data_IF_570150597439
#
_entry.id   IF_570150597439
#
_cell.length_a   1.000
_cell.length_b   1.000
_cell.length_c   1.000
_cell.angle_alpha   90.00
_cell.angle_beta   90.00
_cell.angle_gamma   90.00
#
_symmetry.space_group_name_H-M   'P 1'
#
loop_
_entity.id
_entity.type
_entity.pdbx_description
1 polymer ?
#
# COMPACT_ATOMS: atom_id res chain seq x y z
N UNK A 1 7.61 54.00 -18.49
CA UNK A 1 8.84 54.39 -18.29
C UNK A 1 9.47 55.03 -17.05
N UNK A 2 10.62 54.62 -16.51
CA UNK A 2 11.47 53.97 -17.18
C UNK A 2 11.88 52.73 -15.82
N UNK A 3 12.90 52.07 -16.97
CA UNK A 3 14.16 50.73 -16.18
C UNK A 3 15.01 51.32 -15.93
N UNK A 4 15.53 50.66 -14.75
CA UNK A 4 16.88 51.00 -14.23
C UNK A 4 17.66 49.65 -14.38
N UNK A 5 18.28 49.59 -15.32
CA UNK A 5 19.72 48.17 -15.92
C UNK A 5 20.56 48.60 -15.38
N UNK A 6 21.28 48.01 -14.73
CA UNK A 6 22.27 48.03 -14.10
C UNK A 6 23.41 46.96 -14.78
N UNK A 7 23.90 46.82 -15.89
CA UNK A 7 25.39 46.29 -16.61
C UNK A 7 26.56 46.50 -16.32
N UNK A 8 27.12 45.64 -15.65
CA UNK A 8 28.93 45.79 -15.51
C UNK A 8 29.62 44.87 -16.34
N UNK A 9 30.03 45.38 -17.50
CA UNK A 9 31.02 44.71 -18.55
C UNK A 9 32.38 44.81 -17.38
N UNK A 10 32.95 43.51 -16.67
CA UNK A 10 34.69 43.65 -17.01
C UNK A 10 35.42 42.43 -18.27
N UNK A 11 35.96 42.90 -18.31
CA UNK A 11 36.87 42.15 -19.87
C UNK A 11 37.67 41.26 -19.09
N UNK A 12 38.08 40.22 -20.48
CA UNK A 12 39.21 39.29 -20.65
C UNK A 12 40.77 39.29 -20.17
N UNK A 13 41.05 38.43 -19.23
CA UNK A 13 42.80 38.06 -19.93
C UNK A 13 42.55 36.89 -19.72
N UNK A 14 43.66 35.93 -20.53
CA UNK A 14 44.27 35.13 -20.76
C UNK A 14 44.62 33.91 -19.68
N UNK A 15 44.09 32.59 -19.72
CA UNK A 15 44.03 31.73 -18.66
C UNK A 15 45.46 30.68 -18.73
N UNK A 16 45.50 29.98 -17.78
CA UNK A 16 46.75 29.12 -17.75
C UNK A 16 46.06 27.51 -17.11
N UNK A 17 45.93 26.40 -17.69
CA UNK A 17 45.87 24.88 -17.36
C UNK A 17 44.56 24.44 -17.14
N UNK A 18 44.17 23.60 -17.58
CA UNK A 18 43.08 22.83 -17.22
C UNK A 18 43.13 21.40 -16.33
N UNK A 19 42.91 21.32 -15.51
CA UNK A 19 43.31 20.20 -14.72
C UNK A 19 41.57 19.53 -15.05
N UNK A 20 41.83 18.00 -14.99
CA UNK A 20 40.57 17.09 -15.42
C UNK A 20 39.80 16.69 -15.17
N UNK A 21 39.31 15.94 -16.35
CA UNK A 21 37.97 15.25 -17.16
C UNK A 21 37.76 14.68 -15.67
N UNK A 22 37.22 15.51 -14.80
CA UNK A 22 36.33 14.21 -14.20
C UNK A 22 35.04 13.42 -14.27
N UNK A 23 35.41 12.59 -14.93
CA UNK A 23 33.44 11.70 -15.02
C UNK A 23 32.76 11.72 -14.41
N UNK A 24 31.66 12.47 -14.51
CA UNK A 24 30.58 12.54 -14.56
C UNK A 24 29.82 10.83 -14.49
N UNK A 25 30.49 9.72 -13.40
CA UNK A 25 29.76 8.70 -13.54
C UNK A 25 28.32 8.84 -13.45
N UNK A 26 27.55 8.87 -14.69
CA UNK A 26 26.45 8.31 -14.88
C UNK A 26 26.01 7.12 -14.26
N UNK A 27 25.70 6.94 -13.00
CA UNK A 27 25.00 5.66 -12.23
C UNK A 27 23.83 5.56 -12.91
N UNK A 28 24.05 4.50 -13.90
CA UNK A 28 22.67 3.84 -14.31
C UNK A 28 22.14 3.66 -13.03
N UNK A 29 21.18 4.16 -12.69
CA UNK A 29 19.97 3.37 -11.86
C UNK A 29 19.71 2.93 -12.77
N UNK A 30 19.59 1.75 -13.25
CA UNK A 30 18.64 0.62 -13.47
C UNK A 30 17.70 0.28 -12.09
N UNK A 31 16.64 1.23 -12.15
CA UNK A 31 15.03 0.55 -11.54
C UNK A 31 14.84 -0.46 -11.50
N UNK A 32 14.83 -1.77 -10.69
CA UNK A 32 14.07 -2.32 -10.80
C UNK A 32 12.64 -3.09 -11.18
N UNK A 33 12.14 -3.35 -12.04
CA UNK A 33 10.82 -3.32 -12.58
C UNK A 33 10.54 -5.22 -12.78
N UNK A 34 9.30 -4.64 -11.64
CA UNK A 34 8.59 -5.80 -11.87
C UNK A 34 7.28 -6.26 -12.38
N UNK A 35 6.82 -7.91 -13.23
CA UNK A 35 6.08 -7.76 -14.62
C UNK A 35 4.58 -8.23 -14.07
N UNK A 36 3.75 -8.27 -13.66
CA UNK A 36 2.54 -8.42 -13.89
C UNK A 36 1.49 -8.40 -15.04
N UNK A 37 0.99 -9.42 -15.33
CA UNK A 37 -0.56 -9.97 -16.37
C UNK A 37 -1.53 -9.37 -16.02
N UNK A 38 -1.79 -8.22 -16.81
CA UNK A 38 -3.21 -7.95 -16.99
C UNK A 38 -4.27 -8.50 -17.89
N UNK A 39 -5.55 -8.68 -17.45
CA UNK A 39 -6.54 -9.97 -18.10
C UNK A 39 -6.68 -9.88 -19.57
N UNK A 40 -6.47 -8.43 -20.02
CA UNK A 40 -5.97 -8.46 -21.28
C UNK A 40 -5.33 -9.09 -22.35
N UNK A 41 -4.28 -9.79 -21.44
CA UNK A 41 -2.82 -10.50 -22.11
C UNK A 41 -2.36 -9.05 -22.10
N UNK A 42 -1.92 -7.68 -21.74
CA UNK A 42 -1.09 -6.71 -21.55
C UNK A 42 -0.05 -7.00 -19.88
N UNK A 43 0.94 -6.51 -20.14
CA UNK A 43 2.53 -6.78 -19.28
C UNK A 43 1.92 -5.34 -18.62
N UNK A 44 1.42 -5.25 -17.33
CA UNK A 44 1.80 -3.84 -16.60
C UNK A 44 3.11 -4.14 -16.00
N UNK A 45 3.92 -2.96 -15.84
CA UNK A 45 5.18 -3.49 -15.68
C UNK A 45 5.47 -1.92 -14.34
N UNK A 46 5.34 -2.58 -13.07
CA UNK A 46 5.75 -1.83 -12.01
C UNK A 46 6.71 -1.47 -11.30
N UNK A 47 7.11 -0.21 -11.19
CA UNK A 47 8.66 0.06 -10.24
C UNK A 47 8.75 -0.50 -9.13
N UNK A 48 9.78 -1.25 -8.35
CA UNK A 48 10.16 -1.86 -6.83
C UNK A 48 9.56 -0.32 -6.09
N UNK A 49 9.96 0.91 -6.40
CA UNK A 49 9.67 2.06 -5.80
C UNK A 49 8.14 2.22 -5.32
N UNK A 50 7.39 2.04 -6.29
CA UNK A 50 5.91 2.41 -6.54
C UNK A 50 5.52 0.83 -5.68
N UNK A 51 5.96 0.11 -6.27
CA UNK A 51 4.97 -1.75 -5.18
C UNK A 51 5.69 -1.50 -3.69
N UNK A 52 6.74 -1.20 -3.41
CA UNK A 52 7.13 -0.42 -1.96
C UNK A 52 5.92 0.22 -1.20
N UNK A 53 5.77 1.41 -2.00
CA UNK A 53 5.02 2.56 -1.25
C UNK A 53 3.63 2.40 -1.11
N UNK A 54 3.05 1.77 -2.53
CA UNK A 54 1.90 1.19 -2.59
C UNK A 54 1.50 0.02 -1.38
N UNK A 55 2.29 -1.08 -1.25
CA UNK A 55 2.23 -2.08 0.01
C UNK A 55 2.21 -0.77 1.45
N UNK A 56 3.43 -0.14 1.82
CA UNK A 56 3.13 0.97 2.76
C UNK A 56 1.79 1.90 2.80
N UNK A 57 1.63 2.27 2.12
CA UNK A 57 -0.21 3.09 1.85
C UNK A 57 -1.26 1.81 1.92
N UNK A 58 -0.96 0.86 1.70
CA UNK A 58 -2.31 -0.24 2.34
C UNK A 58 -2.17 -0.05 3.37
N UNK A 59 -1.05 -0.65 3.95
CA UNK A 59 -1.10 -0.74 5.22
C UNK A 59 -1.36 0.27 6.00
N UNK A 60 -1.50 1.54 5.95
CA UNK A 60 -2.60 3.02 6.34
C UNK A 60 -3.85 2.33 5.88
N UNK A 61 -4.05 2.78 4.65
CA UNK A 61 -5.23 3.32 4.06
C UNK A 61 -6.38 2.37 3.32
N UNK A 62 -5.46 1.09 3.34
CA UNK A 62 -6.27 0.06 1.91
C UNK A 62 -7.09 -1.06 3.09
N UNK A 63 -8.03 -1.65 2.39
CA UNK A 63 -9.10 -2.71 3.00
C UNK A 63 -9.66 -3.31 2.19
N UNK A 64 -9.60 -4.75 2.48
CA UNK A 64 -10.16 -5.83 1.87
C UNK A 64 -11.15 -6.56 2.31
N UNK A 65 -12.46 -6.44 1.72
CA UNK A 65 -13.50 -7.11 2.28
C UNK A 65 -14.32 -8.07 1.21
N UNK A 66 -15.16 -8.43 1.97
CA UNK A 66 -15.86 -10.06 1.64
C UNK A 66 -17.05 -10.07 2.41
N UNK A 67 -18.21 -9.74 1.51
CA UNK A 67 -19.49 -10.22 1.73
C UNK A 67 -20.57 -10.99 1.09
N UNK A 68 -21.49 -10.72 1.70
CA UNK A 68 -22.49 -11.94 0.43
C UNK A 68 -23.25 -11.08 0.06
N UNK A 69 -23.13 -11.03 -1.02
CA UNK A 69 -23.59 -9.88 -2.55
C UNK A 69 -25.46 -10.68 -2.55
N UNK A 70 -25.77 -11.63 -2.98
CA UNK A 70 -27.16 -12.53 -2.99
C UNK A 70 -27.51 -14.03 -2.02
N UNK A 71 -28.26 -14.32 -2.24
CA UNK A 71 -28.04 -15.59 -1.33
C UNK A 71 -27.36 -16.65 -2.10
N UNK A 72 -27.05 -16.55 -3.63
CA UNK A 72 -26.15 -17.28 -4.26
C UNK A 72 -24.93 -16.58 -4.70
N UNK A 73 -24.13 -15.73 -4.26
CA UNK A 73 -22.94 -14.75 -4.36
C UNK A 73 -22.25 -14.22 -3.53
N UNK A 74 -21.36 -14.04 -3.67
CA UNK A 74 -20.48 -13.06 -2.44
C UNK A 74 -20.00 -12.16 -3.51
N UNK A 75 -19.08 -11.56 -2.73
CA UNK A 75 -18.22 -9.78 -3.42
C UNK A 75 -16.98 -9.79 -2.74
N UNK A 76 -16.30 -9.36 -3.12
CA UNK A 76 -14.68 -9.59 -3.02
C UNK A 76 -14.54 -7.98 -3.16
N UNK A 77 -13.68 -7.12 -2.75
CA UNK A 77 -13.40 -5.90 -3.23
C UNK A 77 -12.12 -5.34 -2.39
N UNK A 78 -11.20 -4.84 -2.73
CA UNK A 78 -10.47 -4.46 -2.29
C UNK A 78 -10.70 -2.97 -2.64
N UNK A 79 -9.94 -2.09 -1.44
CA UNK A 79 -10.74 -0.18 -1.51
C UNK A 79 -9.97 0.35 -0.63
N UNK A 80 -9.56 1.91 -1.08
CA UNK A 80 -8.69 2.71 -0.36
C UNK A 80 -9.67 4.00 -0.52
N UNK A 81 -9.83 4.28 0.89
CA UNK A 81 -11.04 5.49 0.83
C UNK A 81 -10.57 6.46 1.55
N UNK A 82 -9.97 7.76 1.00
CA UNK A 82 -9.86 8.98 1.46
C UNK A 82 -10.68 10.32 1.27
N UNK A 83 -10.44 11.32 1.98
CA UNK A 83 -10.75 12.54 2.03
C UNK A 83 -10.81 12.99 0.33
N UNK A 84 -11.87 13.65 -0.20
CA UNK A 84 -12.52 14.28 -1.68
C UNK A 84 -10.76 15.01 -2.14
N UNK A 85 -10.13 15.50 -1.07
CA UNK A 85 -9.38 16.30 -1.60
C UNK A 85 -7.88 15.66 -1.91
N UNK A 86 -7.66 14.63 -1.76
CA UNK A 86 -6.74 13.55 -2.02
C UNK A 86 -6.71 12.36 -3.10
N UNK A 87 -8.00 12.70 -3.43
CA UNK A 87 -8.43 11.66 -4.86
C UNK A 87 -7.44 11.84 -5.58
N UNK A 88 -6.23 13.18 -6.41
CA UNK A 88 -5.24 12.78 -6.84
C UNK A 88 -4.43 11.26 -6.59
N UNK A 89 -4.58 10.87 -5.17
CA UNK A 89 -3.81 9.82 -4.86
C UNK A 89 -4.18 8.63 -5.87
N UNK A 90 -5.29 8.52 -5.03
CA UNK A 90 -6.07 7.70 -5.67
C UNK A 90 -6.27 7.27 -7.23
N UNK A 91 -6.57 8.60 -7.97
CA UNK A 91 -6.09 8.56 -9.65
C UNK A 91 -4.64 8.24 -10.07
N UNK A 92 -3.63 8.69 -9.18
CA UNK A 92 -2.42 7.81 -9.40
C UNK A 92 -1.82 6.41 -9.51
N UNK A 93 -3.01 6.25 -8.04
CA UNK A 93 -2.43 4.35 -7.95
C UNK A 93 -3.04 4.00 -9.02
N UNK A 94 -4.67 3.99 -9.51
CA UNK A 94 -5.53 3.79 -10.36
C UNK A 94 -4.58 3.55 -11.97
N UNK A 95 -3.78 4.49 -12.34
CA UNK A 95 -3.59 5.08 -13.36
C UNK A 95 -1.92 4.07 -13.49
N UNK A 96 -1.38 3.95 -12.59
CA UNK A 96 0.10 3.15 -12.35
C UNK A 96 -0.59 1.65 -12.38
N UNK A 97 -1.48 1.28 -11.99
CA UNK A 97 -2.22 -0.01 -11.87
C UNK A 97 -3.03 -0.29 -13.26
N UNK A 98 -2.32 0.48 -14.37
CA UNK A 98 -2.93 -0.35 -15.56
C UNK A 98 -4.38 0.22 -15.91
N UNK A 99 -4.92 1.22 -14.97
CA UNK A 99 -6.48 1.58 -15.09
C UNK A 99 -7.27 0.79 -14.54
N UNK A 100 -6.68 -0.37 -14.17
CA UNK A 100 -8.01 -1.34 -13.21
C UNK A 100 -9.01 -0.68 -12.02
N UNK A 101 -9.64 -1.13 -11.95
CA UNK A 101 -11.13 -0.97 -11.11
C UNK A 101 -11.65 0.06 -11.32
N UNK A 102 -12.19 1.36 -10.33
CA UNK A 102 -12.68 2.78 -10.62
C UNK A 102 -12.53 3.30 -9.39
N UNK A 103 -12.55 4.46 -9.46
CA UNK A 103 -12.72 5.37 -8.40
C UNK A 103 -14.18 6.31 -8.43
N UNK A 104 -15.33 6.45 -6.78
CA UNK A 104 -16.20 6.55 -6.55
C UNK A 104 -16.09 7.85 -6.11
N UNK A 105 -16.64 8.99 -6.36
CA UNK A 105 -16.24 10.36 -5.40
C UNK A 105 -17.82 10.49 -4.80
N UNK A 106 -18.02 11.09 -3.75
CA UNK A 106 -19.07 11.53 -2.99
C UNK A 106 -18.23 12.75 -2.27
N UNK A 107 -19.53 13.68 -1.36
CA UNK A 107 -19.55 14.93 -1.18
C UNK A 107 -18.31 15.34 -0.07
N UNK A 108 -17.39 14.03 0.49
CA UNK A 108 -16.08 14.85 1.10
C UNK A 108 -15.27 13.70 1.03
N UNK A 109 -15.53 12.58 0.04
CA UNK A 109 -14.93 11.37 0.64
C UNK A 109 -14.50 10.44 -0.98
N UNK A 110 -13.57 9.94 -1.55
CA UNK A 110 -13.27 9.33 -2.75
C UNK A 110 -12.89 8.08 -1.96
N UNK A 111 -13.40 7.01 -3.67
CA UNK A 111 -13.14 5.35 -2.73
C UNK A 111 -12.35 4.95 -3.97
N UNK A 112 -11.64 4.57 -3.98
CA UNK A 112 -10.86 3.53 -5.17
C UNK A 112 -11.26 1.80 -4.80
N UNK A 113 -12.07 1.45 -5.88
CA UNK A 113 -12.69 0.37 -5.55
C UNK A 113 -11.83 -0.94 -7.02
N UNK A 114 -11.55 -1.77 -6.43
CA UNK A 114 -11.00 -3.30 -7.29
C UNK A 114 -12.40 -4.34 -6.82
N UNK A 115 -13.16 -4.74 -7.70
CA UNK A 115 -13.72 -5.88 -7.41
C UNK A 115 -14.35 -6.95 -8.45
N UNK A 116 -13.33 -6.24 -9.77
CA UNK A 116 -13.71 -7.57 -10.66
C UNK A 116 -12.65 -8.81 -10.95
N UNK A 117 -12.88 -10.01 -10.53
CA UNK A 117 -12.86 -10.89 -10.64
C UNK A 117 -11.07 -10.69 -11.35
N UNK A 118 -11.41 -10.79 -12.40
CA UNK A 118 -9.87 -10.60 -13.00
C UNK A 118 -8.82 -9.49 -12.78
N UNK A 119 -9.26 -8.10 -12.12
CA UNK A 119 -8.40 -6.86 -11.53
C UNK A 119 -7.82 -7.65 -10.12
N UNK A 120 -9.16 -8.24 -9.17
CA UNK A 120 -8.40 -9.07 -8.18
C UNK A 120 -7.18 -9.56 -8.31
N UNK A 121 -7.09 -10.45 -9.14
CA UNK A 121 -5.90 -11.56 -9.38
C UNK A 121 -4.60 -10.42 -9.11
N UNK A 122 -4.65 -9.13 -9.65
CA UNK A 122 -3.62 -8.41 -10.04
C UNK A 122 -2.93 -7.73 -8.48
N UNK A 123 -3.55 -7.61 -7.52
CA UNK A 123 -3.76 -7.48 -6.60
C UNK A 123 -3.50 -8.33 -5.69
N UNK A 124 -3.72 -9.42 -5.89
CA UNK A 124 -3.31 -11.03 -5.43
C UNK A 124 -2.11 -11.08 -5.47
N UNK A 125 -1.79 -10.83 -6.53
CA UNK A 125 -0.19 -11.30 -6.94
C UNK A 125 0.81 -10.29 -6.73
N UNK A 126 0.23 -8.91 -6.70
CA UNK A 126 1.18 -7.84 -6.02
C UNK A 126 1.22 -8.13 -4.20
N UNK A 127 0.14 -8.92 -3.66
CA UNK A 127 0.61 -8.71 -1.83
C UNK A 127 0.69 -10.05 -2.07
N UNK A 128 1.01 -10.79 -2.85
CA UNK A 128 1.39 -12.33 -2.79
C UNK A 128 3.10 -12.59 -2.52
N UNK A 129 3.85 -11.70 -3.34
CA UNK A 129 5.13 -11.13 -4.08
C UNK A 129 5.78 -10.16 -3.02
N UNK A 130 4.36 -9.26 -2.51
CA UNK A 130 4.97 -8.35 -1.44
C UNK A 130 4.66 -8.17 -0.49
N UNK A 131 4.60 -9.03 0.67
CA UNK A 131 3.47 -9.29 2.11
C UNK A 131 2.85 -7.92 2.51
N UNK A 132 2.15 -7.21 3.15
CA UNK A 132 2.12 -6.19 3.95
C UNK A 132 2.55 -6.49 5.45
N UNK A 133 3.09 -5.50 6.03
CA UNK A 133 3.69 -5.87 7.14
C UNK A 133 2.43 -5.80 8.59
N UNK A 134 1.36 -5.45 8.54
CA UNK A 134 0.15 -4.95 9.47
C UNK A 134 -0.45 -6.09 9.54
N UNK A 135 -1.20 -6.02 10.50
CA UNK A 135 -2.18 -7.31 11.29
C UNK A 135 -3.33 -6.96 9.63
N UNK A 136 -3.01 -6.21 8.82
CA UNK A 136 -3.58 -6.19 7.21
C UNK A 136 -3.22 -7.34 6.37
N UNK A 137 -2.24 -8.07 6.54
CA UNK A 137 -1.82 -8.84 5.88
C UNK A 137 -2.39 -9.97 6.08
N UNK A 138 -2.76 -10.61 7.54
CA UNK A 138 -4.20 -11.48 7.58
C UNK A 138 -5.62 -11.66 7.42
N UNK A 139 -6.06 -10.09 7.13
CA UNK A 139 -7.11 -9.82 6.33
C UNK A 139 -6.78 -10.15 4.92
N UNK A 140 -5.73 -9.79 4.24
CA UNK A 140 -5.50 -10.16 2.86
C UNK A 140 -5.47 -11.87 2.63
N UNK A 141 -4.95 -12.70 3.41
CA UNK A 141 -4.35 -14.02 3.63
C UNK A 141 -5.62 -14.66 3.30
N UNK A 142 -6.69 -14.44 4.17
CA UNK A 142 -7.87 -14.92 4.47
C UNK A 142 -8.94 -14.26 3.33
N UNK A 143 -8.82 -13.17 2.74
CA UNK A 143 -9.48 -12.74 1.75
C UNK A 143 -9.04 -13.44 0.48
N UNK A 144 -7.52 -13.69 -0.03
CA UNK A 144 -7.09 -14.54 -0.94
C UNK A 144 -7.02 -15.91 -1.28
N UNK A 145 -7.24 -16.54 0.52
CA UNK A 145 -8.15 -18.01 0.25
C UNK A 145 -9.20 -17.92 0.32
N UNK A 146 -10.30 -17.42 0.40
CA UNK A 146 -11.59 -17.10 -0.05
C UNK A 146 -11.61 -17.07 -1.28
N UNK A 147 -10.69 -16.08 -2.10
CA UNK A 147 -11.07 -15.74 -3.23
C UNK A 147 -10.68 -17.05 -4.26
N UNK A 148 -9.86 -17.85 -4.31
CA UNK A 148 -9.18 -18.76 -4.63
C UNK A 148 -9.89 -19.59 -4.40
N UNK A 149 -10.60 -20.45 -3.42
CA UNK A 149 -11.82 -21.57 -3.44
C UNK A 149 -12.79 -21.03 -4.08
N UNK A 150 -13.65 -19.97 -3.61
CA UNK A 150 -15.15 -19.48 -4.80
C UNK A 150 -14.20 -19.43 -6.27
N UNK A 151 -13.55 -18.74 -6.22
CA UNK A 151 -13.34 -18.86 -7.70
C UNK A 151 -12.88 -20.11 -9.05
N UNK A 152 -12.22 -21.20 -8.46
CA UNK A 152 -11.65 -22.11 -8.49
C UNK A 152 -12.93 -23.50 -8.51
N UNK A 153 -13.95 -23.46 -7.52
CA UNK A 153 -15.11 -23.87 -7.97
C UNK A 153 -15.79 -23.80 -9.09
N UNK A 154 -16.34 -22.64 -9.36
CA UNK A 154 -16.68 -21.86 -10.76
C UNK A 154 -16.14 -22.50 -11.82
N UNK A 155 -14.80 -22.21 -11.77
CA UNK A 155 -13.81 -22.47 -12.88
C UNK A 155 -14.05 -24.36 -13.31
N UNK A 156 -14.32 -25.22 -12.13
CA UNK A 156 -13.94 -26.80 -12.51
C UNK A 156 -15.10 -27.71 -13.01
N UNK A 157 -16.27 -26.65 -12.98
CA UNK A 157 -17.27 -27.72 -13.21
C UNK A 157 -17.89 -28.65 -12.82
N UNK A 158 -19.21 -29.65 -12.69
CA UNK A 158 -19.54 -30.48 -12.02
C UNK A 158 -18.82 -31.66 -11.56
N UNK A 159 -17.89 -31.82 -12.29
CA UNK A 159 -17.43 -33.13 -12.52
C UNK A 159 -15.82 -33.38 -12.26
N UNK A 160 -15.36 -33.05 -11.11
CA UNK A 160 -14.35 -33.79 -10.38
C UNK A 160 -14.41 -34.10 -8.72
N UNK A 161 -14.40 -34.73 -8.53
CA UNK A 161 -14.30 -35.54 -7.54
C UNK A 161 -13.10 -36.03 -6.83
N UNK A 162 -12.29 -36.18 -5.73
CA UNK A 162 -10.99 -36.78 -5.64
C UNK A 162 -9.87 -36.61 -4.96
N UNK A 163 -9.05 -36.07 -3.55
CA UNK A 163 -9.06 -36.95 -2.78
C UNK A 163 -9.24 -35.94 -1.12
N UNK A 164 -9.05 -37.12 0.20
CA UNK A 164 -9.40 -36.27 1.37
C UNK A 164 -9.19 -35.04 1.97
N UNK A 165 -8.35 -33.80 1.46
CA UNK A 165 -8.17 -32.73 2.06
C UNK A 165 -8.88 -32.10 0.73
N UNK A 166 -10.00 -32.37 0.32
CA UNK A 166 -10.69 -31.44 -0.31
C UNK A 166 -11.25 -30.33 0.21
N UNK A 167 -11.22 -29.23 -0.44
CA UNK A 167 -12.22 -27.89 -0.74
C UNK A 167 -13.92 -28.34 -0.54
N UNK A 168 -14.50 -27.42 -0.45
CA UNK A 168 -15.81 -27.72 -0.47
C UNK A 168 -16.53 -28.58 -1.67
N UNK A 169 -17.44 -29.34 -1.55
CA UNK A 169 -17.70 -30.13 -2.82
C UNK A 169 -19.38 -30.02 -3.16
N UNK A 170 -19.70 -29.17 -2.42
CA UNK A 170 -21.39 -28.39 -2.53
C UNK A 170 -21.00 -26.68 -2.71
N UNK A 171 -22.22 -26.32 -3.27
CA UNK A 171 -22.01 -24.72 -3.21
C UNK A 171 -22.43 -24.60 -1.47
N UNK A 172 -23.56 -25.53 -1.07
CA UNK A 172 -23.84 -25.01 0.46
C UNK A 172 -22.06 -24.95 1.32
N UNK A 173 -21.95 -25.96 1.12
CA UNK A 173 -20.14 -26.18 2.15
C UNK A 173 -19.19 -25.26 1.62
N UNK A 174 -19.71 -24.97 0.30
CA UNK A 174 -18.58 -23.70 -0.24
C UNK A 174 -19.25 -22.03 0.61
N UNK A 175 -19.98 -22.27 0.93
CA UNK A 175 -20.94 -20.67 1.00
C UNK A 175 -20.95 -20.56 2.65
N UNK A 176 -20.72 -21.70 3.72
CA UNK A 176 -20.06 -22.24 5.04
C UNK A 176 -19.01 -21.59 5.13
N UNK A 177 -18.18 -22.59 4.20
CA UNK A 177 -17.11 -22.13 4.50
C UNK A 177 -15.81 -20.57 4.03
N UNK A 178 -16.41 -20.31 3.30
CA UNK A 178 -16.41 -18.59 2.88
C UNK A 178 -17.19 -17.41 4.16
N UNK A 179 -18.17 -18.03 5.03
CA UNK A 179 -19.24 -17.07 5.76
C UNK A 179 -17.59 -17.34 6.82
N UNK A 180 -17.59 -18.66 7.25
CA UNK A 180 -16.53 -19.16 7.93
C UNK A 180 -14.87 -17.63 8.10
N UNK A 181 -14.44 -18.01 6.89
CA UNK A 181 -13.15 -17.05 6.62
C UNK A 181 -13.79 -15.71 6.77
N UNK A 182 -14.83 -15.42 6.30
CA UNK A 182 -15.06 -13.91 6.47
C UNK A 182 -15.19 -13.38 7.75
N UNK A 183 -15.82 -14.52 8.38
CA UNK A 183 -16.01 -14.04 10.21
C UNK A 183 -14.30 -13.64 10.55
N UNK A 184 -13.27 -13.64 9.88
CA UNK A 184 -11.93 -13.24 10.06
C UNK A 184 -11.29 -12.57 9.56
N UNK A 185 -12.28 -11.16 9.18
CA UNK A 185 -11.86 -10.30 8.21
C UNK A 185 -11.71 -9.21 9.51
N UNK A 186 -11.05 -8.14 8.77
CA UNK A 186 -10.94 -6.66 9.70
C UNK A 186 -12.13 -6.77 10.96
N UNK A 187 -13.08 -5.86 11.18
CA UNK A 187 -13.52 -6.06 12.93
C UNK A 187 -14.22 -6.82 13.34
N UNK A 188 -14.30 -8.05 12.07
CA UNK A 188 -14.95 -9.29 12.78
C UNK A 188 -13.42 -10.16 13.44
N UNK A 189 -12.11 -9.91 13.23
CA UNK A 189 -10.92 -10.14 13.50
C UNK A 189 -10.89 -10.63 15.32
N UNK A 190 -10.42 -11.84 16.05
CA UNK A 190 -10.10 -11.86 16.93
C UNK A 190 -8.95 -12.88 17.20
N UNK A 191 -8.09 -13.67 15.89
CA UNK A 191 -6.62 -13.81 15.59
C UNK A 191 -5.84 -13.06 15.15
N UNK A 192 -4.71 -12.34 15.44
CA UNK A 192 -4.00 -11.55 15.25
C UNK A 192 -2.35 -12.22 15.41
N UNK A 193 -2.39 -13.34 15.28
CA UNK A 193 -1.04 -14.13 15.35
C UNK A 193 -0.51 -14.28 13.67
N UNK A 194 0.61 -13.92 13.86
CA UNK A 194 0.98 -13.83 12.79
C UNK A 194 1.46 -15.26 12.48
N UNK A 195 2.06 -15.33 10.82
CA UNK A 195 2.42 -17.09 10.25
C UNK A 195 3.87 -16.80 10.84
N UNK A 196 4.33 -17.94 12.03
CA UNK A 196 6.43 -18.17 12.31
C UNK A 196 6.79 -17.42 10.79
N UNK A 197 6.69 -17.89 9.83
CA UNK A 197 7.63 -17.59 8.07
C UNK A 197 6.83 -16.04 7.85
N UNK A 198 6.23 -15.16 8.51
CA UNK A 198 5.94 -14.17 7.99
C UNK A 198 7.05 -13.07 8.20
N UNK A 199 8.07 -12.22 7.50
CA UNK A 199 9.02 -11.34 8.03
C UNK A 199 8.58 -10.31 7.67
N UNK A 200 8.72 -9.15 9.09
CA UNK A 200 8.37 -7.49 8.17
C UNK A 200 9.61 -6.86 7.71
N UNK A 201 8.94 -6.07 6.61
CA UNK A 201 10.28 -6.06 6.05
C UNK A 201 10.01 -3.95 5.49
N UNK A 202 10.58 -3.30 6.25
CA UNK A 202 10.26 -1.76 6.12
C UNK A 202 11.15 -0.88 5.31
N UNK A 203 11.00 -0.97 4.26
CA UNK A 203 11.48 -0.03 3.02
C UNK A 203 11.33 1.47 3.07
N UNK A 204 12.47 2.29 2.80
CA UNK A 204 12.37 3.46 2.23
C UNK A 204 10.51 4.07 1.74
N UNK A 205 10.74 3.31 1.27
CA UNK A 205 8.94 3.25 0.03
C UNK A 205 7.85 3.28 1.23
N UNK A 206 8.26 1.74 1.61
CA UNK A 206 6.94 1.41 2.70
C UNK A 206 6.96 2.58 3.53
N UNK A 207 7.52 2.44 4.35
CA UNK A 207 7.55 3.70 5.32
C UNK A 207 7.24 5.12 4.69
N UNK A 208 7.34 5.72 3.54
CA UNK A 208 7.08 6.82 3.15
C UNK A 208 5.26 6.39 2.73
N UNK A 209 4.88 5.74 2.07
CA UNK A 209 3.19 5.42 1.78
C UNK A 209 2.65 4.93 3.38
N UNK A 210 3.35 4.50 4.16
CA UNK A 210 2.80 4.52 5.33
C UNK A 210 2.65 5.42 6.02
N UNK A 211 3.38 6.16 5.97
CA UNK A 211 3.12 7.68 6.75
C UNK A 211 2.36 9.16 6.07
N UNK A 212 2.40 8.57 4.52
CA UNK A 212 1.61 9.54 4.18
C UNK A 212 -0.16 9.19 4.15
N UNK A 213 -0.32 7.96 5.03
CA UNK A 213 -1.51 7.78 5.36
C UNK A 213 -1.86 7.92 6.95
N UNK A 214 -0.56 7.67 7.65
CA UNK A 214 -0.67 7.02 9.20
C UNK A 214 0.14 8.45 9.78
N UNK A 215 0.44 9.32 8.99
CA UNK A 215 1.65 10.40 9.67
C UNK A 215 0.62 12.23 10.14
N UNK A 216 1.00 12.40 11.12
CA UNK A 216 0.90 13.75 11.22
C UNK A 216 2.18 14.78 11.69
N UNK A 217 2.23 15.75 10.87
CA UNK A 217 3.11 16.66 11.28
C UNK A 217 2.85 17.67 11.92
N UNK A 218 3.12 18.18 13.11
CA UNK A 218 2.57 19.31 14.01
C UNK A 218 3.52 20.29 14.53
N UNK A 219 3.31 21.71 14.60
CA UNK A 219 3.79 22.35 15.81
C UNK A 219 3.33 23.01 16.78
N UNK A 220 4.05 22.43 18.11
CA UNK A 220 3.76 22.82 19.33
C UNK A 220 3.91 24.05 19.48
N UNK A 221 2.82 24.74 19.61
CA UNK A 221 2.90 27.00 19.41
C UNK A 221 3.52 27.22 20.52
N UNK A 222 3.39 26.40 21.67
CA UNK A 222 4.36 26.75 23.12
C UNK A 222 5.52 26.58 23.40
N UNK A 223 6.14 25.69 22.47
CA UNK A 223 7.49 25.64 22.40
C UNK A 223 8.46 25.80 21.59
N UNK A 224 7.28 25.84 20.46
CA UNK A 224 7.90 26.11 18.96
C UNK A 224 8.45 24.60 18.84
N UNK A 225 8.18 23.68 18.97
CA UNK A 225 8.96 22.41 18.33
C UNK A 225 8.26 21.91 17.13
N UNK A 226 9.24 21.06 16.97
CA UNK A 226 8.22 19.96 15.19
C UNK A 226 7.90 19.19 15.72
N UNK A 227 6.73 17.99 15.65
CA UNK A 227 6.51 16.99 16.22
C UNK A 227 5.58 16.35 14.95
N UNK A 228 6.64 15.04 15.13
CA UNK A 228 5.81 13.90 13.81
C UNK A 228 5.57 12.74 14.59
N UNK A 229 4.48 12.67 14.39
CA UNK A 229 3.62 11.28 15.30
C UNK A 229 3.22 10.30 14.13
N UNK A 230 3.14 9.19 14.48
CA UNK A 230 2.57 8.15 13.68
C UNK A 230 1.55 7.04 14.16
N UNK A 231 0.48 6.74 13.94
CA UNK A 231 -0.51 6.52 14.71
C UNK A 231 -0.71 4.74 14.31
N UNK A 232 -0.70 4.02 15.13
CA UNK A 232 -1.53 2.59 14.91
C UNK A 232 -1.98 1.90 16.27
N UNK A 233 -3.46 1.14 15.63
CA UNK A 233 -3.84 0.52 16.70
C UNK A 233 -2.95 -0.61 17.63
N UNK A 234 -2.87 -0.97 18.62
CA UNK A 234 -2.07 -1.68 19.63
C UNK A 234 -2.10 -3.25 18.76
N UNK A 235 -3.28 -3.39 18.09
CA UNK A 235 -3.34 -5.45 17.95
C UNK A 235 -2.75 -5.12 16.35
N UNK A 236 -2.47 -3.94 15.55
CA UNK A 236 -1.87 -3.69 14.22
C UNK A 236 -0.45 -3.67 14.05
N UNK A 237 0.44 -3.86 15.79
CA UNK A 237 1.76 -3.10 15.80
C UNK A 237 2.86 -3.71 14.51
N UNK A 238 2.94 -3.08 13.50
CA UNK A 238 4.55 -3.20 13.00
C UNK A 238 5.64 -2.57 13.40
N UNK A 239 6.12 -1.84 14.43
CA UNK A 239 6.54 -1.57 14.63
C UNK A 239 6.70 -2.02 15.98
N UNK A 240 7.81 -2.50 17.14
CA UNK A 240 7.86 -3.00 18.41
C UNK A 240 7.49 -1.88 19.12
N UNK A 241 7.04 -1.74 20.49
CA UNK A 241 6.75 -0.62 21.66
C UNK A 241 8.33 0.01 22.05
N UNK A 242 8.11 0.82 20.96
CA UNK A 242 9.41 2.12 21.33
C UNK A 242 9.20 2.64 22.49
N UNK A 243 9.51 2.21 23.92
CA UNK A 243 9.49 3.08 25.08
C UNK A 243 8.62 3.93 25.20
N UNK A 244 7.79 3.45 26.24
CA UNK A 244 6.84 4.47 26.95
C UNK A 244 5.51 3.77 26.74
N UNK A 245 4.87 3.36 27.57
CA UNK A 245 3.18 2.57 27.56
C UNK A 245 2.57 3.87 28.05
N UNK A 246 1.25 4.16 27.41
CA UNK A 246 0.15 4.81 27.65
C UNK A 246 -0.98 4.18 26.62
N UNK A 247 -1.61 4.03 27.24
CA UNK A 247 -3.29 3.81 26.44
C UNK A 247 -4.02 4.59 25.24
N UNK A 248 -3.65 4.45 24.34
CA UNK A 248 -4.00 6.13 23.60
C UNK A 248 -2.51 6.16 22.81
N UNK A 249 -1.82 5.28 21.80
CA UNK A 249 -0.31 6.08 21.62
C UNK A 249 -0.10 7.09 20.63
N UNK A 250 0.11 8.30 21.01
CA UNK A 250 0.98 8.92 20.24
C UNK A 250 2.89 8.84 20.30
N UNK A 251 3.19 8.73 18.94
CA UNK A 251 4.49 8.45 19.39
C UNK A 251 5.23 10.08 19.16
N UNK A 252 6.10 9.96 20.29
CA UNK A 252 7.34 11.08 19.88
C UNK A 252 8.79 11.07 19.49
N UNK A 253 8.53 11.83 18.86
CA UNK A 253 10.63 12.32 18.38
C UNK A 253 10.10 13.57 18.47
N UNK A 254 11.39 13.93 19.34
CA UNK A 254 11.45 14.88 19.83
C UNK A 254 13.33 15.18 18.98
N UNK A 255 13.72 15.52 18.16
CA UNK A 255 15.06 15.74 17.99
C UNK A 255 15.11 17.21 18.22
N UNK A 256 16.01 17.57 19.03
CA UNK A 256 16.90 18.91 19.94
C UNK A 256 17.77 19.31 18.71
N UNK A 257 17.71 20.39 18.00
CA UNK A 257 19.08 20.68 16.94
C UNK A 257 20.07 20.24 17.79
N UNK A 258 21.09 19.73 16.92
CA UNK A 258 22.27 20.22 17.87
C UNK A 258 22.61 22.01 17.22
N UNK A 259 22.66 22.61 18.72
CA UNK A 259 23.23 23.97 18.81
C UNK A 259 24.92 23.71 17.83
N UNK A 260 24.89 24.85 16.95
CA UNK A 260 26.32 24.98 16.35
C UNK A 260 26.51 26.25 17.18
N UNK A 261 27.63 26.17 18.13
CA UNK A 261 28.31 27.56 18.06
C UNK A 261 29.75 27.39 18.20
#
# INVERSE_FOLDING_TARGET
MFHSSSRKQMVSHGGVGAPGDEGEGKVKVTRKLDKFLLANGTEMVLSKEFIEWFRGFTDAEGCFMLSRNSKSSFKFTFTIGLHKDDIAVLKFIQDTLGGIGKINEYSTKAFYIIAAKKDINVIQDIFSNYPLNSSKHLNFSDFHRAFNIYTTFDDKGEDSLSTSDKGPATREELFELIETIAGGINNKRTNYIMPKDHLINITPYWMLGFIEGEGSFSVEKLKFSLRFDLTQASRELVFPPLGGINKKKNFFFSSSPPFFL
#
